data_IF_065593166650
#
_entry.id   IF_065593166650
#
_cell.length_a   1.000
_cell.length_b   1.000
_cell.length_c   1.000
_cell.angle_alpha   90.00
_cell.angle_beta   90.00
_cell.angle_gamma   90.00
#
_symmetry.space_group_name_H-M   'P 1'
#
loop_
_entity.id
_entity.type
_entity.pdbx_description
1 polymer ?
#
# COMPACT_ATOMS: atom_id res chain seq x y z
N UNK A 1 2.57 1.70 -10.73
CA UNK A 1 2.71 0.99 -9.02
C UNK A 1 3.24 1.57 -7.91
N UNK A 2 3.06 1.40 -7.20
CA UNK A 2 3.50 1.90 -5.50
C UNK A 2 4.86 0.68 -4.99
N UNK A 3 5.86 1.36 -4.12
CA UNK A 3 6.96 0.69 -3.82
C UNK A 3 7.92 1.16 -2.89
N UNK A 4 8.37 0.45 -2.57
CA UNK A 4 9.40 0.95 -1.24
C UNK A 4 10.63 0.36 -1.75
N UNK A 5 11.97 1.34 -1.86
CA UNK A 5 12.99 1.39 -1.95
C UNK A 5 13.48 1.26 -0.50
N UNK A 6 14.93 0.31 -0.36
CA UNK A 6 15.58 1.19 0.90
C UNK A 6 15.98 2.51 1.34
N UNK A 7 16.49 3.47 -0.09
CA UNK A 7 17.40 4.42 -0.38
C UNK A 7 16.73 5.44 0.09
N UNK A 8 16.46 6.42 1.33
CA UNK A 8 17.93 6.60 2.18
C UNK A 8 17.52 5.44 3.38
N UNK A 9 18.66 5.41 4.06
CA UNK A 9 18.67 4.55 5.18
C UNK A 9 19.07 2.84 5.13
N UNK A 10 18.42 2.07 4.44
CA UNK A 10 18.49 0.92 4.00
C UNK A 10 18.98 0.37 2.63
N UNK A 11 19.87 0.83 2.35
CA UNK A 11 20.43 0.87 1.06
C UNK A 11 20.55 -1.07 0.49
N UNK A 12 20.93 -1.92 2.05
CA UNK A 12 21.11 -2.74 2.37
C UNK A 12 20.03 -4.19 1.86
N UNK A 13 18.40 -3.69 1.38
CA UNK A 13 17.50 -3.66 0.67
C UNK A 13 17.53 -3.59 -0.90
N UNK A 14 17.65 -2.34 -0.90
CA UNK A 14 17.65 -1.35 -1.93
C UNK A 14 17.99 -0.49 -2.25
N UNK A 15 18.81 -0.22 -3.22
CA UNK A 15 18.85 1.04 -3.66
C UNK A 15 17.85 1.83 -5.15
N UNK A 16 17.87 2.78 -4.83
CA UNK A 16 17.01 3.83 -6.09
C UNK A 16 17.64 3.00 -7.41
N UNK A 17 18.44 3.11 -7.54
CA UNK A 17 19.24 2.72 -8.91
C UNK A 17 18.79 1.50 -9.25
N UNK A 18 18.73 0.43 -8.33
CA UNK A 18 18.92 -1.02 -8.43
C UNK A 18 17.36 -0.81 -8.53
N UNK A 19 16.55 -0.43 -8.19
CA UNK A 19 14.81 -0.64 -8.19
C UNK A 19 14.71 0.16 -9.48
N UNK A 20 14.90 1.49 -9.48
CA UNK A 20 14.76 1.40 -11.03
C UNK A 20 15.04 0.84 -12.12
N UNK A 21 15.92 0.12 -11.88
CA UNK A 21 16.57 -0.61 -13.11
C UNK A 21 15.52 -2.20 -13.28
N UNK A 22 15.24 -2.45 -12.44
CA UNK A 22 14.57 -3.70 -11.88
C UNK A 22 13.08 -3.44 -12.67
N UNK A 23 12.39 -2.59 -11.94
CA UNK A 23 11.21 -1.79 -12.75
C UNK A 23 11.25 -1.78 -14.63
N UNK A 24 12.43 -1.09 -14.79
CA UNK A 24 12.11 -0.74 -16.28
C UNK A 24 12.50 -2.24 -16.95
N UNK A 25 13.10 -3.21 -16.86
CA UNK A 25 13.36 -4.32 -17.15
C UNK A 25 12.07 -5.48 -16.74
N UNK A 26 10.91 -4.94 -15.80
CA UNK A 26 9.74 -5.36 -15.82
C UNK A 26 8.81 -4.79 -16.32
N UNK A 27 9.28 -3.81 -17.16
CA UNK A 27 8.06 -3.13 -17.77
C UNK A 27 6.99 -1.86 -16.81
N UNK A 28 8.18 -1.35 -16.36
CA UNK A 28 6.95 -0.32 -15.85
C UNK A 28 7.72 0.87 -16.55
N UNK A 29 6.91 1.79 -16.90
CA UNK A 29 7.81 3.18 -17.49
C UNK A 29 7.49 3.97 -16.32
N UNK A 30 6.78 4.18 -15.21
CA UNK A 30 6.35 4.34 -13.95
C UNK A 30 6.23 4.01 -12.79
N UNK A 31 6.37 4.55 -11.42
CA UNK A 31 6.84 3.91 -10.25
C UNK A 31 6.44 5.00 -9.19
N UNK A 32 5.59 5.08 -7.90
CA UNK A 32 5.63 6.38 -7.39
C UNK A 32 6.28 5.05 -5.99
N UNK A 33 7.17 5.94 -5.13
CA UNK A 33 8.30 5.73 -4.06
C UNK A 33 7.65 6.02 -2.97
N UNK A 34 7.34 4.72 -1.63
CA UNK A 34 6.51 5.37 -0.67
C UNK A 34 7.89 6.09 0.44
N UNK A 35 7.40 6.49 1.40
CA UNK A 35 8.11 7.40 2.53
C UNK A 35 9.04 6.70 3.41
N UNK A 36 9.07 5.20 3.34
CA UNK A 36 9.25 4.59 4.39
C UNK A 36 10.54 4.17 4.33
N UNK A 37 11.57 5.65 4.29
CA UNK A 37 12.97 5.38 4.27
C UNK A 37 13.63 6.20 5.81
N UNK A 38 14.93 6.07 6.14
CA UNK A 38 15.72 6.79 7.47
C UNK A 38 16.76 7.40 6.46
N UNK A 39 16.36 8.94 6.96
CA UNK A 39 15.30 10.03 7.25
C UNK A 39 13.83 9.66 6.71
N UNK A 40 12.99 9.75 7.31
CA UNK A 40 11.31 9.86 5.79
C UNK A 40 11.55 11.04 5.36
N UNK A 41 10.46 10.44 4.40
CA UNK A 41 10.58 11.58 3.30
C UNK A 41 9.14 12.78 3.57
N UNK A 42 9.46 13.65 4.39
CA UNK A 42 8.62 14.14 5.34
C UNK A 42 8.36 15.67 5.13
N UNK A 43 9.60 16.45 4.02
CA UNK A 43 9.71 17.38 3.56
C UNK A 43 10.27 17.67 2.27
N UNK A 44 10.21 18.99 1.92
CA UNK A 44 11.08 18.99 0.75
C UNK A 44 12.68 18.47 0.29
N UNK A 45 13.30 18.83 0.94
CA UNK A 45 14.28 18.48 0.43
C UNK A 45 14.70 16.73 0.53
N UNK A 46 14.03 16.11 1.05
CA UNK A 46 13.94 14.61 1.12
C UNK A 46 13.17 14.43 -0.60
N UNK A 47 12.03 15.03 -0.80
CA UNK A 47 11.69 14.76 -2.12
C UNK A 47 12.49 15.21 -3.60
N UNK A 48 12.86 16.21 -2.85
CA UNK A 48 14.40 16.59 -3.88
C UNK A 48 15.71 15.41 -4.38
N UNK A 49 15.83 15.21 -2.86
CA UNK A 49 16.97 13.71 -3.02
C UNK A 49 16.41 12.64 -4.22
N UNK A 50 15.03 12.58 -3.57
CA UNK A 50 14.65 11.40 -4.56
C UNK A 50 14.45 11.40 -5.95
N UNK A 51 13.95 12.66 -6.36
CA UNK A 51 14.11 13.44 -7.34
C UNK A 51 15.37 12.85 -8.45
N UNK A 52 16.28 13.55 -7.66
CA UNK A 52 18.00 14.09 -8.11
C UNK A 52 18.01 12.40 -8.56
N UNK A 53 18.33 11.58 -7.70
CA UNK A 53 18.52 10.36 -8.05
C UNK A 53 18.01 9.53 -8.67
N UNK A 54 16.82 9.61 -9.43
CA UNK A 54 16.56 9.13 -10.32
C UNK A 54 16.31 9.73 -11.90
N UNK A 55 17.38 10.66 -11.71
CA UNK A 55 17.65 11.42 -12.94
C UNK A 55 18.32 10.36 -14.10
N UNK A 56 17.83 10.69 -15.02
CA UNK A 56 18.07 9.53 -16.17
C UNK A 56 18.01 8.16 -16.52
N UNK A 57 16.74 7.78 -15.61
CA UNK A 57 16.68 6.47 -15.34
C UNK A 57 15.31 6.22 -16.00
N UNK A 58 15.72 5.13 -16.72
CA UNK A 58 14.90 4.33 -17.86
C UNK A 58 13.35 4.80 -17.67
N UNK A 59 13.19 4.36 -16.13
CA UNK A 59 11.62 4.55 -15.36
C UNK A 59 11.42 5.66 -14.89
N UNK A 60 10.40 6.63 -14.66
CA UNK A 60 9.79 7.66 -13.99
C UNK A 60 10.01 7.37 -12.57
N UNK A 61 10.24 8.39 -11.87
CA UNK A 61 10.41 7.84 -10.36
C UNK A 61 8.99 9.25 -9.80
N UNK A 62 8.44 8.59 -9.15
CA UNK A 62 7.16 9.91 -8.27
C UNK A 62 7.34 9.59 -7.05
N UNK A 63 7.86 10.78 -6.00
CA UNK A 63 7.79 11.01 -4.78
C UNK A 63 6.17 10.74 -4.13
N UNK A 64 6.38 9.58 -2.91
CA UNK A 64 4.74 9.81 -1.90
C UNK A 64 5.48 10.53 -1.05
N UNK A 65 5.30 11.48 -0.62
CA UNK A 65 5.88 12.43 0.88
C UNK A 65 4.99 11.71 1.88
N UNK A 66 5.82 11.81 3.36
CA UNK A 66 4.96 11.30 4.42
C UNK A 66 3.63 12.22 4.99
N UNK A 67 2.90 11.63 5.55
CA UNK A 67 1.27 12.70 5.95
C UNK A 67 1.66 13.43 6.82
N UNK A 68 2.62 12.49 7.91
CA UNK A 68 2.88 13.24 9.01
C UNK A 68 4.31 12.99 9.37
N UNK A 69 5.00 13.65 10.00
CA UNK A 69 6.23 14.11 10.58
C UNK A 69 6.94 12.46 11.01
N UNK A 70 8.20 12.15 10.17
CA UNK A 70 8.66 11.19 10.82
C UNK A 70 7.62 9.97 10.55
N UNK A 71 6.54 9.88 9.74
CA UNK A 71 5.58 8.93 9.93
C UNK A 71 4.83 8.68 11.35
N UNK A 72 4.63 9.64 12.43
CA UNK A 72 4.47 9.04 13.59
C UNK A 72 3.14 9.46 13.89
N UNK A 73 2.01 10.02 12.59
CA UNK A 73 0.98 9.99 12.80
C UNK A 73 0.28 11.13 13.62
N UNK A 74 1.04 11.74 14.61
CA UNK A 74 0.82 12.88 15.54
C UNK A 74 1.02 14.13 14.60
N UNK A 75 1.91 15.15 13.92
CA UNK A 75 1.76 16.25 13.68
C UNK A 75 1.94 16.44 11.75
N UNK A 76 1.31 16.95 10.84
CA UNK A 76 0.90 16.79 10.14
C UNK A 76 2.72 17.30 9.26
N UNK A 77 2.67 17.16 8.04
CA UNK A 77 4.37 17.42 7.33
C UNK A 77 4.12 18.00 6.56
N UNK A 78 5.08 18.99 5.83
CA UNK A 78 4.98 19.87 4.85
C UNK A 78 4.33 19.72 3.77
N UNK A 79 3.40 19.21 3.57
CA UNK A 79 2.45 18.37 2.54
C UNK A 79 2.57 19.83 1.03
N UNK A 80 2.69 20.76 1.29
CA UNK A 80 2.25 22.08 0.16
C UNK A 80 3.58 21.98 -0.50
N UNK A 81 4.68 21.87 0.41
CA UNK A 81 6.40 22.30 -0.16
C UNK A 81 6.73 21.00 -0.72
N UNK A 82 6.18 20.22 -0.44
CA UNK A 82 6.88 18.38 -0.68
C UNK A 82 6.11 18.61 -2.52
N UNK A 83 4.97 19.13 -2.62
CA UNK A 83 3.79 18.94 -3.80
C UNK A 83 4.79 19.75 -4.80
N UNK A 84 5.04 21.16 -4.20
CA UNK A 84 5.73 21.83 -5.25
C UNK A 84 6.89 21.26 -5.62
N UNK A 85 7.41 20.38 -5.00
CA UNK A 85 8.82 20.00 -5.10
C UNK A 85 8.60 18.38 -6.31
N UNK A 86 7.84 18.21 -6.56
CA UNK A 86 7.23 16.97 -7.25
C UNK A 86 6.73 15.88 -6.69
N UNK A 87 6.32 15.88 -5.40
CA UNK A 87 5.15 14.73 -4.82
C UNK A 87 3.97 14.81 -4.89
N UNK A 88 3.51 13.54 -5.26
CA UNK A 88 2.18 12.80 -5.96
C UNK A 88 1.48 12.47 -5.07
N UNK A 89 1.70 11.98 -4.05
CA UNK A 89 0.65 11.91 -2.69
C UNK A 89 1.28 11.97 -1.57
N UNK A 90 0.34 11.68 -0.27
CA UNK A 90 1.16 11.73 1.10
C UNK A 90 0.47 10.79 1.66
N UNK A 91 1.26 9.70 1.97
CA UNK A 91 0.88 8.48 2.78
C UNK A 91 2.34 8.44 4.15
N UNK A 92 1.82 7.76 5.08
CA UNK A 92 2.59 6.95 6.37
C UNK A 92 3.13 5.98 5.64
N UNK A 93 3.08 5.26 4.69
CA UNK A 93 3.45 4.42 4.42
C UNK A 93 1.89 3.17 5.10
N UNK A 94 2.26 2.24 5.09
CA UNK A 94 1.80 0.84 6.21
C UNK A 94 1.42 1.36 7.30
N UNK A 95 1.20 2.52 8.03
CA UNK A 95 1.56 2.96 9.29
C UNK A 95 -0.15 3.79 9.10
N UNK A 96 -1.53 3.15 9.82
CA UNK A 96 -2.50 4.06 9.84
C UNK A 96 -3.04 5.36 10.40
N UNK A 97 -3.71 6.34 9.83
CA UNK A 97 -4.28 7.80 10.81
C UNK A 97 -4.73 7.65 11.82
N UNK A 98 -4.99 7.26 13.14
CA UNK A 98 -5.40 6.37 14.07
C UNK A 98 -6.39 8.18 14.68
N UNK A 99 -4.95 9.33 14.52
CA UNK A 99 -6.38 10.50 14.35
C UNK A 99 -7.40 11.01 13.62
N UNK A 100 -8.55 11.04 14.05
CA UNK A 100 -9.51 11.24 13.07
C UNK A 100 -9.53 12.57 12.52
N UNK A 101 -9.46 13.65 13.67
CA UNK A 101 -9.31 14.65 13.20
C UNK A 101 -7.59 15.37 12.33
N UNK A 102 -6.92 14.35 12.46
CA UNK A 102 -5.38 14.58 11.91
C UNK A 102 -5.63 14.36 10.22
N UNK A 103 -6.59 12.99 10.08
CA UNK A 103 -6.88 12.93 8.87
C UNK A 103 -8.24 14.07 8.31
N UNK A 104 -9.04 14.45 8.85
CA UNK A 104 -10.27 15.24 8.88
C UNK A 104 -9.09 16.67 8.49
N UNK A 105 -8.73 17.31 8.90
CA UNK A 105 -7.60 18.45 8.68
C UNK A 105 -6.77 18.12 7.13
N UNK A 106 -5.96 16.91 7.29
CA UNK A 106 -4.78 16.56 6.20
C UNK A 106 -5.60 16.62 4.78
N UNK A 107 -7.17 16.04 4.21
CA UNK A 107 -8.47 16.02 3.52
C UNK A 107 -8.45 17.57 3.57
N UNK A 108 -8.87 18.22 4.13
CA UNK A 108 -9.40 19.67 3.81
C UNK A 108 -8.20 20.61 3.12
N UNK A 109 -6.88 20.64 4.48
CA UNK A 109 -5.79 21.30 4.03
C UNK A 109 -5.12 20.74 2.21
N UNK A 110 -5.16 19.35 1.93
CA UNK A 110 -4.85 19.04 0.28
C UNK A 110 -5.72 19.27 -0.76
N UNK A 111 -7.23 19.87 -0.65
CA UNK A 111 -7.59 20.33 -1.83
C UNK A 111 -7.31 21.83 -2.17
N UNK A 112 -6.34 22.88 -1.11
CA UNK A 112 -5.70 23.90 -1.52
C UNK A 112 -5.04 23.69 -3.25
N UNK A 113 -4.12 22.71 -2.93
CA UNK A 113 -2.86 22.57 -3.81
C UNK A 113 -3.27 21.25 -4.71
N UNK A 114 -4.96 20.36 -4.54
CA UNK A 114 -5.03 19.53 -5.27
C UNK A 114 -4.03 17.94 -5.08
N UNK A 115 -3.92 18.18 -3.71
CA UNK A 115 -3.28 16.70 -3.09
C UNK A 115 -4.13 15.57 -2.95
N UNK A 116 -3.56 14.48 -3.31
CA UNK A 116 -3.89 13.37 -3.12
C UNK A 116 -3.60 12.69 -1.82
N UNK A 117 -4.36 11.92 -0.58
CA UNK A 117 -3.96 11.62 0.14
C UNK A 117 -4.64 9.89 0.62
N UNK A 118 -3.35 8.99 1.02
CA UNK A 118 -3.73 7.96 1.30
C UNK A 118 -3.66 7.60 2.79
N UNK A 119 -4.63 6.49 2.88
CA UNK A 119 -4.91 6.06 4.71
C UNK A 119 -4.61 4.52 4.21
N UNK A 120 -3.67 3.91 5.25
CA UNK A 120 -3.61 2.63 5.08
C UNK A 120 -4.57 1.79 5.72
N UNK A 121 -5.43 0.77 5.32
CA UNK A 121 -7.02 0.60 5.81
C UNK A 121 -6.39 -0.53 6.84
N UNK A 122 -5.99 -0.12 8.35
CA UNK A 122 -5.71 -1.18 9.42
C UNK A 122 -6.16 -0.17 10.42
N UNK A 123 -6.72 -0.75 11.15
CA UNK A 123 -7.33 -0.23 12.37
C UNK A 123 -6.21 -0.93 13.47
N UNK A 124 -5.68 0.02 13.92
CA UNK A 124 -4.24 -1.15 14.85
C UNK A 124 -5.14 -1.66 16.14
N UNK A 125 -6.48 -0.78 17.03
CA UNK A 125 -6.49 -1.42 18.28
C UNK A 125 -7.74 -2.70 17.55
N UNK A 126 -7.87 -2.67 16.65
CA UNK A 126 -8.41 -4.24 16.35
C UNK A 126 -7.46 -5.35 16.06
N UNK A 127 -6.93 -5.23 15.20
CA UNK A 127 -5.75 -5.58 14.76
C UNK A 127 -5.09 -6.78 16.01
N UNK A 128 -4.54 -5.35 17.02
CA UNK A 128 -3.66 -6.11 18.22
C UNK A 128 -1.96 -6.50 17.81
N UNK A 129 -1.91 -7.18 18.19
CA UNK A 129 -0.38 -8.08 17.99
C UNK A 129 -0.55 -9.24 16.77
N UNK A 130 -1.53 -9.01 15.86
CA UNK A 130 -1.97 -10.76 14.84
C UNK A 130 -0.94 -10.06 13.26
N UNK A 131 -0.57 -11.07 13.09
CA UNK A 131 0.50 -11.28 12.13
C UNK A 131 -0.18 -11.82 10.78
N UNK A 132 -1.19 -12.76 10.79
CA UNK A 132 -2.02 -13.59 9.53
C UNK A 132 -3.20 -13.12 9.70
N UNK A 133 -4.01 -13.89 8.87
CA UNK A 133 -5.47 -13.37 8.80
C UNK A 133 -6.28 -14.21 9.85
N UNK A 134 -7.17 -13.85 10.57
CA UNK A 134 -8.24 -14.66 11.30
C UNK A 134 -8.79 -15.47 10.67
N UNK A 135 -8.59 -17.04 11.12
CA UNK A 135 -9.22 -17.51 10.67
C UNK A 135 -8.85 -19.10 11.39
N UNK A 136 -9.77 -19.98 10.26
CA UNK A 136 -8.87 -21.87 10.80
C UNK A 136 -7.69 -21.57 10.44
N UNK A 137 -6.74 -21.22 9.62
CA UNK A 137 -5.87 -21.26 9.67
C UNK A 137 -4.77 -20.48 11.03
N UNK A 138 -5.14 -19.55 11.34
CA UNK A 138 -4.44 -18.85 12.29
C UNK A 138 -5.00 -19.46 13.39
N UNK A 139 -5.69 -19.95 13.92
CA UNK A 139 -6.04 -20.68 15.09
C UNK A 139 -5.25 -22.55 14.82
N UNK A 140 -5.42 -22.75 13.78
CA UNK A 140 -4.87 -24.06 13.17
C UNK A 140 -2.65 -24.08 14.49
N UNK A 141 -2.83 -22.89 13.54
CA UNK A 141 -1.25 -22.90 13.32
C UNK A 141 -1.18 -21.83 14.97
N UNK A 142 -1.66 -21.52 15.53
CA UNK A 142 -1.28 -21.14 17.25
C UNK A 142 -0.71 -19.12 16.86
N UNK A 143 -1.00 -18.98 15.74
CA UNK A 143 -0.66 -17.47 15.37
C UNK A 143 -1.94 -16.48 15.63
N UNK A 144 -1.47 -15.34 16.12
CA UNK A 144 -2.28 -14.12 16.32
C UNK A 144 -2.70 -13.73 15.02
N UNK A 145 -4.33 -13.54 14.66
CA UNK A 145 -4.73 -13.62 14.17
C UNK A 145 -5.23 -11.82 13.53
N UNK A 146 -5.17 -11.34 12.54
CA UNK A 146 -5.71 -9.99 12.17
C UNK A 146 -7.24 -10.41 11.73
N UNK A 147 -8.38 -9.77 12.57
CA UNK A 147 -9.67 -9.66 11.90
C UNK A 147 -9.85 -8.78 10.51
N UNK A 148 -10.44 -9.56 9.73
CA UNK A 148 -10.54 -8.58 8.39
C UNK A 148 -11.86 -7.09 9.12
N UNK A 149 -11.85 -7.22 10.25
CA UNK A 149 -12.68 -6.13 10.67
C UNK A 149 -12.34 -4.93 11.03
N UNK A 150 -10.58 -5.22 11.26
CA UNK A 150 -9.65 -3.85 11.48
C UNK A 150 -9.70 -3.11 10.03
N UNK A 151 -9.55 -3.84 9.09
CA UNK A 151 -9.79 -2.87 7.87
C UNK A 151 -10.86 -2.81 7.41
N UNK A 152 -12.14 -2.92 7.94
CA UNK A 152 -13.40 -2.86 7.19
C UNK A 152 -13.95 -1.56 7.61
N UNK A 153 -13.46 -1.14 9.28
CA UNK A 153 -13.67 0.00 10.39
C UNK A 153 -12.70 1.20 9.45
N UNK A 154 -11.53 1.04 9.41
CA UNK A 154 -10.55 1.69 8.92
C UNK A 154 -11.28 2.58 7.93
N UNK A 155 -11.66 1.85 6.89
CA UNK A 155 -11.92 2.04 5.83
C UNK A 155 -13.46 2.83 5.80
N UNK A 156 -14.37 2.22 6.64
CA UNK A 156 -15.71 2.96 6.78
C UNK A 156 -15.32 4.40 7.98
N UNK A 157 -14.95 4.10 8.49
CA UNK A 157 -14.32 5.69 9.03
C UNK A 157 -14.01 6.71 8.12
N UNK A 158 -12.69 6.59 7.37
CA UNK A 158 -12.24 7.22 6.42
C UNK A 158 -13.13 7.49 5.00
N UNK A 159 -13.94 6.85 4.67
CA UNK A 159 -15.13 7.00 3.91
C UNK A 159 -16.27 8.48 4.68
N UNK A 160 -16.55 8.12 5.54
CA UNK A 160 -17.62 9.44 6.38
C UNK A 160 -16.77 10.65 6.97
N UNK A 161 -15.24 10.51 6.66
CA UNK A 161 -14.67 11.81 6.49
C UNK A 161 -14.47 12.50 5.82
N UNK A 162 -13.94 11.23 4.78
CA UNK A 162 -13.75 12.11 3.00
C UNK A 162 -15.53 12.85 2.94
N UNK A 163 -16.66 12.21 3.26
CA UNK A 163 -18.15 12.27 2.77
C UNK A 163 -17.88 13.73 3.44
N UNK A 164 -17.37 13.86 4.60
CA UNK A 164 -18.02 15.21 5.30
C UNK A 164 -16.84 16.08 5.08
N UNK A 165 -15.77 16.07 4.32
CA UNK A 165 -14.55 16.94 3.97
C UNK A 165 -14.22 17.47 2.60
N UNK A 166 -14.81 16.66 1.41
CA UNK A 166 -14.53 16.18 0.68
C UNK A 166 -12.77 15.91 -0.09
N UNK A 167 -12.15 16.44 -0.63
CA UNK A 167 -11.13 16.21 -1.10
C UNK A 167 -10.86 14.38 -2.11
N UNK A 168 -9.45 14.20 -1.89
CA UNK A 168 -9.25 12.75 -2.53
C UNK A 168 -8.48 12.29 -1.45
N UNK A 169 -9.05 10.76 -1.76
CA UNK A 169 -8.60 9.67 -0.89
C UNK A 169 -8.18 8.46 -1.54
N UNK A 170 -6.72 7.74 -1.66
CA UNK A 170 -6.51 6.97 -2.00
C UNK A 170 -6.40 5.54 -0.79
N UNK A 171 -7.18 4.28 -0.98
CA UNK A 171 -7.06 3.31 0.26
C UNK A 171 -6.09 2.54 -0.64
N UNK A 172 -4.67 2.61 -0.16
CA UNK A 172 -4.12 1.61 -0.70
C UNK A 172 -4.07 -0.14 -0.14
N UNK A 173 -3.67 -0.97 -1.21
CA UNK A 173 -3.96 -2.70 -0.70
C UNK A 173 -4.47 -3.21 -0.23
N UNK A 174 -6.22 -3.01 0.09
CA UNK A 174 -7.80 -3.94 0.14
C UNK A 174 -7.10 -4.92 -0.04
N UNK A 175 -8.00 -5.97 1.11
CA UNK A 175 -7.23 -7.13 0.81
C UNK A 175 -8.72 -8.28 1.54
N UNK A 176 -10.44 -7.35 1.62
CA UNK A 176 -11.63 -7.85 2.10
C UNK A 176 -12.58 -7.87 0.66
N UNK A 177 -13.10 -8.57 0.93
CA UNK A 177 -14.50 -8.87 0.07
C UNK A 177 -15.32 -7.48 0.28
N UNK A 178 -15.68 -7.29 1.54
CA UNK A 178 -16.12 -6.58 2.22
C UNK A 178 -15.83 -4.88 1.98
N UNK A 179 -14.26 -4.55 1.95
CA UNK A 179 -13.30 -3.75 1.63
C UNK A 179 -13.76 -3.49 0.05
N UNK A 180 -13.91 -4.15 -0.84
CA UNK A 180 -14.59 -3.73 -2.44
C UNK A 180 -16.14 -3.58 -2.17
N UNK A 181 -16.94 -3.68 -1.54
CA UNK A 181 -18.41 -3.58 -1.45
C UNK A 181 -18.46 -1.95 -0.57
N UNK A 182 -17.53 -1.49 0.70
CA UNK A 182 -17.54 -0.62 0.79
C UNK A 182 -17.35 0.61 -0.32
N UNK A 183 -15.77 0.48 -0.66
CA UNK A 183 -15.06 1.39 -1.87
C UNK A 183 -16.42 1.72 -3.37
N UNK A 184 -17.06 0.42 -3.62
CA UNK A 184 -18.31 0.24 -4.53
C UNK A 184 -19.37 1.47 -4.31
N UNK A 185 -19.72 1.34 -3.21
CA UNK A 185 -20.92 2.19 -2.27
C UNK A 185 -20.69 3.67 -2.73
N UNK A 186 -19.20 4.09 -1.94
CA UNK A 186 -18.81 5.58 -2.51
C UNK A 186 -18.42 5.95 -3.50
N UNK A 187 -18.01 5.09 -4.29
CA UNK A 187 -17.93 5.59 -5.90
C UNK A 187 -19.06 5.62 -6.35
N UNK A 188 -20.23 5.07 -5.98
CA UNK A 188 -21.66 5.01 -6.60
C UNK A 188 -22.01 6.35 -5.83
N UNK A 189 -21.73 7.09 -4.48
CA UNK A 189 -22.20 8.48 -4.31
C UNK A 189 -21.34 9.14 -4.35
N UNK A 190 -20.54 9.20 -5.50
CA UNK A 190 -19.78 10.41 -6.35
C UNK A 190 -18.50 10.63 -4.94
N UNK A 191 -18.06 10.16 -3.91
CA UNK A 191 -16.91 10.58 -3.37
C UNK A 191 -15.67 10.50 -4.22
N UNK A 192 -14.97 11.54 -4.37
CA UNK A 192 -13.61 11.12 -5.13
C UNK A 192 -12.47 10.23 -4.35
N UNK A 193 -12.67 9.23 -4.57
CA UNK A 193 -11.98 7.37 -3.88
C UNK A 193 -11.53 6.52 -4.66
N UNK A 194 -10.49 6.30 -4.88
CA UNK A 194 -9.59 5.28 -5.42
C UNK A 194 -9.01 4.16 -4.46
N UNK A 195 -8.84 3.07 -5.20
CA UNK A 195 -8.04 1.99 -4.14
C UNK A 195 -7.10 1.23 -5.13
N UNK A 196 -6.60 0.43 -4.34
CA UNK A 196 -5.44 -0.67 -4.99
C UNK A 196 -5.87 -1.71 -4.58
N UNK A 197 -5.25 -3.24 -4.98
CA UNK A 197 -4.58 -4.39 -4.62
C UNK A 197 -3.37 -4.70 -4.80
N UNK A 198 -2.79 -5.34 -3.55
CA UNK A 198 -1.13 -5.91 -4.19
C UNK A 198 -1.68 -6.83 -5.31
N UNK A 199 -0.71 -7.69 -5.65
CA UNK A 199 -1.04 -8.35 -6.87
C UNK A 199 -0.73 -9.53 -6.57
N UNK A 200 -0.34 -10.31 -5.46
CA UNK A 200 -0.05 -11.29 -4.57
C UNK A 200 -1.54 -11.37 -3.73
N UNK A 201 -2.25 -10.59 -3.21
CA UNK A 201 -3.66 -11.16 -2.85
C UNK A 201 -4.76 -11.42 -4.07
N UNK A 202 -4.38 -11.15 -4.96
CA UNK A 202 -5.10 -11.91 -6.66
C UNK A 202 -5.23 -13.32 -6.89
N UNK A 203 -3.98 -13.79 -6.27
CA UNK A 203 -3.76 -15.21 -6.48
C UNK A 203 -3.44 -16.39 -5.13
N UNK A 204 -2.90 -15.60 -4.00
CA UNK A 204 -2.37 -16.00 -3.23
C UNK A 204 -3.69 -16.22 -1.38
N UNK A 205 -4.05 -17.06 -0.90
CA UNK A 205 -4.41 -16.94 -0.34
C UNK A 205 -3.96 -17.32 1.52
N UNK A 206 -4.48 -17.24 2.65
CA UNK A 206 -3.67 -18.06 4.26
C UNK A 206 -3.91 -19.13 3.94
N UNK A 207 -4.21 -20.34 2.88
CA UNK A 207 -4.23 -21.74 2.66
C UNK A 207 -2.37 -21.98 2.76
N UNK A 208 -1.93 -20.67 2.22
CA UNK A 208 -0.04 -20.77 1.71
C UNK A 208 0.74 -21.24 3.35
N UNK A 209 0.29 -20.92 4.46
CA UNK A 209 0.84 -20.54 5.41
C UNK A 209 1.37 -21.84 6.45
N UNK A 210 0.34 -23.13 6.38
CA UNK A 210 1.23 -24.30 6.93
C UNK A 210 2.74 -24.38 7.16
N UNK A 211 3.14 -24.03 6.25
CA UNK A 211 4.85 -24.48 6.00
C UNK A 211 5.72 -23.34 7.50
N UNK A 212 4.67 -21.91 7.38
CA UNK A 212 5.73 -21.05 8.37
C UNK A 212 6.49 -20.45 7.37
N UNK A 213 6.29 -20.72 6.40
CA UNK A 213 7.39 -19.64 5.49
C UNK A 213 7.42 -18.06 5.61
N UNK A 214 8.33 -17.19 5.69
CA UNK A 214 8.18 -16.23 5.94
C UNK A 214 7.96 -15.20 4.77
N UNK A 215 8.54 -16.03 3.40
CA UNK A 215 8.24 -15.18 2.13
C UNK A 215 6.47 -14.67 1.91
N UNK A 216 5.55 -15.72 2.70
CA UNK A 216 3.77 -15.34 2.69
C UNK A 216 3.54 -14.53 3.63
N UNK A 217 4.86 -13.98 4.46
CA UNK A 217 4.13 -12.39 5.51
C UNK A 217 4.30 -11.26 5.34
N UNK A 218 3.03 -10.76 4.90
CA UNK A 218 2.79 -9.29 4.09
C UNK A 218 1.71 -8.29 5.20
N UNK A 219 1.91 -7.44 4.67
CA UNK A 219 0.68 -6.16 5.15
C UNK A 219 0.06 -5.59 4.61
N UNK A 220 -1.42 -5.77 4.24
CA UNK A 220 -2.26 -6.56 4.74
C UNK A 220 -1.96 -8.04 4.43
N UNK A 221 -2.55 -8.95 5.74
CA UNK A 221 -2.13 -10.26 5.86
C UNK A 221 -2.89 -10.89 4.43
N UNK A 222 -2.66 -12.10 3.81
CA UNK A 222 -3.11 -13.19 2.69
C UNK A 222 -4.21 -13.55 3.61
N UNK A 223 -6.01 -13.11 3.12
CA UNK A 223 -7.03 -13.72 3.25
C UNK A 223 -7.69 -14.66 2.62
N UNK A 224 -8.78 -15.32 2.68
CA UNK A 224 -9.27 -16.34 2.46
C UNK A 224 -9.50 -16.15 0.66
N UNK A 225 -10.34 -16.98 -0.06
CA UNK A 225 -10.13 -17.45 -1.04
C UNK A 225 -11.29 -16.79 -1.90
N UNK A 226 -12.28 -16.53 -0.71
CA UNK A 226 -13.30 -15.67 -0.83
C UNK A 226 -13.43 -14.52 -1.11
N UNK A 227 -12.31 -14.16 -0.72
CA UNK A 227 -11.71 -12.41 -0.36
C UNK A 227 -10.88 -12.61 -1.87
N UNK A 228 -9.76 -13.15 -2.43
CA UNK A 228 -9.17 -13.57 -3.35
C UNK A 228 -10.12 -13.36 -4.82
N UNK A 229 -11.48 -14.10 -4.74
CA UNK A 229 -12.15 -14.00 -5.50
C UNK A 229 -13.18 -12.69 -5.90
N UNK A 230 -13.27 -12.40 -5.10
CA UNK A 230 -14.07 -10.67 -4.76
C UNK A 230 -13.07 -9.68 -4.93
N UNK A 231 -12.08 -9.85 -4.60
CA UNK A 231 -10.41 -8.90 -5.71
C UNK A 231 -10.58 -9.19 -7.09
N UNK A 232 -10.37 -9.65 -7.28
CA UNK A 232 -10.62 -10.51 -8.69
C UNK A 232 -11.38 -9.46 -9.70
N UNK A 233 -12.45 -9.88 -9.28
CA UNK A 233 -14.12 -9.21 -9.75
C UNK A 233 -13.95 -7.68 -9.64
N UNK A 234 -13.32 -6.90 -8.43
CA UNK A 234 -13.18 -6.12 -8.33
C UNK A 234 -12.22 -5.07 -8.86
N UNK A 235 -11.11 -5.86 -9.55
CA UNK A 235 -10.56 -4.95 -10.50
C UNK A 235 -10.96 -5.21 -12.26
N UNK A 236 -11.53 -6.30 -12.40
CA UNK A 236 -11.95 -6.26 -13.67
C UNK A 236 -13.81 -5.65 -13.91
N UNK A 237 -14.46 -5.19 -12.57
CA UNK A 237 -15.24 -4.05 -12.68
C UNK A 237 -14.81 -2.74 -12.46
N UNK A 238 -13.54 -2.39 -12.24
CA UNK A 238 -13.47 -0.89 -12.24
C UNK A 238 -13.55 -0.28 -11.30
N UNK A 239 -13.91 -1.52 -9.81
CA UNK A 239 -14.14 -0.45 -8.78
C UNK A 239 -12.46 -0.41 -7.85
N UNK A 240 -11.83 -1.41 -8.36
CA UNK A 240 -10.51 -1.36 -7.73
C UNK A 240 -9.63 -0.84 -9.16
N UNK A 241 -8.72 0.25 -8.63
CA UNK A 241 -8.46 1.54 -9.82
C UNK A 241 -7.12 0.85 -10.27
N UNK A 242 -6.47 0.11 -9.45
CA UNK A 242 -4.98 -0.13 -9.22
C UNK A 242 -4.14 -1.38 -8.64
N UNK A 243 -3.30 -2.10 -10.05
CA UNK A 243 -2.84 -3.30 -9.28
C UNK A 243 -1.54 -3.01 -8.76
N UNK A 244 -1.34 -3.37 -7.88
CA UNK A 244 0.23 -2.50 -7.28
C UNK A 244 1.06 -3.79 -7.04
N UNK A 245 2.48 -3.82 -7.29
CA UNK A 245 3.06 -5.12 -6.94
C UNK A 245 3.77 -5.03 -5.80
N UNK A 246 3.72 -3.87 -4.70
CA UNK A 246 3.67 -3.93 -3.24
C UNK A 246 4.91 -4.24 -2.78
N UNK A 247 6.55 -4.02 -4.11
CA UNK A 247 7.70 -4.36 -4.04
C UNK A 247 8.26 -3.85 -3.04
N UNK A 248 8.48 -4.49 -1.76
CA UNK A 248 9.35 -4.04 -0.71
C UNK A 248 9.81 -5.51 -0.04
N UNK A 249 11.40 -5.17 -0.43
CA UNK A 249 12.51 -5.91 -0.34
C UNK A 249 12.62 -5.96 1.12
N UNK A 250 13.22 -6.86 1.92
CA UNK A 250 13.38 -7.18 3.09
C UNK A 250 14.62 -7.92 2.58
N UNK A 251 15.78 -6.97 4.23
CA UNK A 251 17.21 -8.42 4.14
C UNK A 251 16.51 -9.63 4.64
N UNK A 252 17.81 -10.49 3.71
CA UNK A 252 17.55 -12.01 4.97
C UNK A 252 17.81 -12.00 5.88
N UNK A 253 18.49 -11.43 6.58
CA UNK A 253 18.58 -11.33 8.19
C UNK A 253 17.20 -11.01 8.99
N UNK A 254 16.27 -10.30 8.21
CA UNK A 254 14.97 -9.83 8.83
C UNK A 254 13.97 -10.96 8.16
N UNK A 255 14.80 -11.56 7.32
CA UNK A 255 13.03 -12.30 6.36
C UNK A 255 13.32 -13.83 6.72
N UNK A 256 14.48 -14.56 6.49
CA UNK A 256 14.77 -15.50 7.05
C UNK A 256 14.93 -16.20 8.46
N UNK A 257 14.06 -15.43 9.09
CA UNK A 257 13.65 -16.09 10.70
C UNK A 257 12.24 -16.22 11.24
N UNK A 258 12.37 -16.98 12.34
CA UNK A 258 10.65 -17.45 12.65
C UNK A 258 10.12 -16.52 12.25
N UNK A 259 8.75 -17.25 11.34
CA UNK A 259 7.72 -16.59 11.11
C UNK A 259 7.07 -15.13 12.00
N UNK A 260 7.10 -15.59 13.40
CA UNK A 260 6.59 -14.24 14.04
C UNK A 260 7.57 -13.10 14.18
N UNK A 261 8.84 -13.65 14.04
CA UNK A 261 9.97 -12.34 13.72
C UNK A 261 10.48 -12.05 12.53
N UNK A 262 9.80 -12.49 11.12
CA UNK A 262 10.10 -12.04 10.23
C UNK A 262 9.03 -10.96 9.76
N UNK A 263 9.92 -9.75 9.50
CA UNK A 263 9.32 -8.42 8.85
C UNK A 263 8.41 -8.38 7.09
N UNK A 264 7.28 -7.67 7.54
CA UNK A 264 6.50 -7.74 6.38
C UNK A 264 6.97 -7.44 5.18
N UNK A 265 6.79 -8.01 3.96
CA UNK A 265 7.18 -7.28 2.55
C UNK A 265 7.19 -8.39 1.37
N UNK A 266 7.94 -8.04 0.46
CA UNK A 266 8.16 -9.26 -0.52
C UNK A 266 8.65 -8.50 -1.69
N UNK A 267 9.06 -9.03 -2.33
CA UNK A 267 9.47 -8.28 -4.09
C UNK A 267 8.59 -9.22 -5.12
N UNK A 268 8.19 -7.74 -5.55
CA UNK A 268 6.79 -7.65 -6.29
C UNK A 268 7.03 -7.77 -7.88
N UNK A 269 7.85 -6.57 -8.32
CA UNK A 269 8.42 -5.91 -9.35
C UNK A 269 8.36 -7.25 -10.73
N UNK A 270 9.12 -7.90 -10.57
CA UNK A 270 9.79 -8.96 -11.60
C UNK A 270 8.49 -9.86 -11.84
N UNK A 271 8.16 -10.49 -10.71
CA UNK A 271 6.90 -10.78 -10.78
C UNK A 271 5.39 -10.82 -11.18
N UNK A 272 5.15 -9.64 -11.02
CA UNK A 272 3.65 -8.96 -11.01
C UNK A 272 2.77 -9.17 -12.35
N UNK A 273 3.45 -9.45 -13.41
CA UNK A 273 2.92 -9.21 -14.76
C UNK A 273 2.52 -10.48 -15.01
N UNK A 274 3.30 -11.28 -14.87
CA UNK A 274 3.34 -12.96 -14.61
C UNK A 274 2.12 -13.50 -13.51
N UNK A 275 2.10 -13.17 -12.69
CA UNK A 275 0.92 -13.52 -11.27
C UNK A 275 -0.08 -13.10 -11.69
N UNK A 276 -0.57 -11.51 -12.38
CA UNK A 276 -1.82 -11.10 -12.34
C UNK A 276 -2.30 -11.51 -13.67
N UNK A 277 -1.52 -12.00 -14.66
CA UNK A 277 -1.89 -12.54 -15.80
C UNK A 277 -2.40 -13.87 -15.85
N UNK A 278 -1.82 -14.79 -15.11
CA UNK A 278 -2.24 -15.98 -14.75
C UNK A 278 -3.77 -16.40 -14.02
N UNK A 279 -4.56 -15.01 -13.51
CA UNK A 279 -5.95 -15.08 -12.86
C UNK A 279 -6.57 -13.97 -13.55
N UNK A 280 -6.26 -12.95 -14.30
CA UNK A 280 -7.06 -12.15 -14.86
C UNK A 280 -6.47 -12.37 -16.38
N UNK A 281 -7.61 -12.59 -17.06
CA UNK A 281 -7.41 -12.49 -18.48
C UNK A 281 -6.46 -11.42 -19.37
N UNK A 282 -5.36 -11.43 -20.21
CA UNK A 282 -4.52 -10.36 -20.56
C UNK A 282 -5.29 -9.52 -21.10
N UNK A 283 -6.46 -9.35 -21.82
CA UNK A 283 -7.05 -8.17 -22.42
C UNK A 283 -7.80 -7.37 -21.36
N UNK A 284 -8.32 -7.85 -20.18
CA UNK A 284 -9.13 -7.16 -19.27
C UNK A 284 -7.87 -6.76 -18.18
N UNK A 285 -6.61 -7.46 -17.91
CA UNK A 285 -5.42 -6.69 -17.35
C UNK A 285 -4.71 -5.94 -18.07
N UNK A 286 -4.76 -5.25 -19.33
CA UNK A 286 -3.73 -4.34 -20.04
C UNK A 286 -4.80 -2.66 -20.00
N UNK A 287 -6.35 -3.30 -19.39
CA UNK A 287 -7.74 -2.22 -19.55
C UNK A 287 -7.47 -1.66 -18.00
N UNK A 288 -6.60 -2.18 -16.93
CA UNK A 288 -7.02 -2.51 -15.31
C UNK A 288 -5.53 -1.88 -14.91
N UNK A 289 -4.81 -1.45 -15.69
CA UNK A 289 -2.53 -1.13 -15.63
C UNK A 289 -2.39 0.14 -15.78
#
# INVERSE_FOLDING_TARGET
TSVSFGEPGFEERETIKNGLNVAAKSGFTAIAINANTSPVVDNKSAVEFLINKSVNAATTLYPIGALTQGSKGIDMAELYDMKQSGAVAFADYNKPIANDNLLKVALQYAQNFDGLIFSFPKNNSIAGEGIVNEGVNSTRLGLKGIPALAEHLQIARDLFLLEYTGGKLHIPTISTKKSVLLIKEAKKKGLDITCSVAAHHLFLTDDELPDFDSRYKVNPPLRTNEDTKALIKGVTSGVIDIITSDHNPIDIENKKVEFSEAKDGTIGLESMFGAVNSVINTTEFIEAI
#
